data_IF_209488554314
#
_entry.id   IF_209488554314
#
_cell.length_a   1.000
_cell.length_b   1.000
_cell.length_c   1.000
_cell.angle_alpha   90.00
_cell.angle_beta   90.00
_cell.angle_gamma   90.00
#
_symmetry.space_group_name_H-M   'P 1'
#
loop_
_entity.id
_entity.type
_entity.pdbx_description
1 polymer ?
#
# COMPACT_ATOMS: atom_id res chain seq x y z
N UNK A 1 -2.50 -19.16 31.29
CA UNK A 1 -3.84 -19.41 30.36
C UNK A 1 -3.71 -20.37 29.27
N UNK A 2 -4.41 -21.54 29.53
CA UNK A 2 -4.53 -22.72 28.63
C UNK A 2 -5.97 -22.93 27.91
N UNK A 3 -6.15 -21.89 26.95
CA UNK A 3 -7.04 -22.30 26.37
C UNK A 3 -6.64 -22.37 24.89
N UNK A 4 -7.36 -23.21 23.83
CA UNK A 4 -7.01 -23.06 22.24
C UNK A 4 -7.58 -21.69 21.85
N UNK A 5 -5.80 -21.13 21.83
CA UNK A 5 -6.37 -19.65 20.17
C UNK A 5 -7.31 -20.37 19.13
N UNK A 6 -7.98 -19.56 18.92
CA UNK A 6 -9.04 -19.16 18.03
C UNK A 6 -8.89 -17.47 17.34
N UNK A 7 -9.22 -17.73 16.09
CA UNK A 7 -9.16 -16.41 15.95
C UNK A 7 -10.05 -16.41 14.58
N UNK A 8 -11.37 -15.20 14.09
CA UNK A 8 -11.70 -15.35 13.46
C UNK A 8 -11.60 -14.98 12.00
N UNK A 9 -11.25 -16.26 11.23
CA UNK A 9 -10.61 -15.61 9.32
C UNK A 9 -11.77 -14.43 9.24
N UNK A 10 -10.79 -13.28 8.98
CA UNK A 10 -11.36 -11.85 8.25
C UNK A 10 -11.00 -11.59 6.86
N UNK A 11 -12.41 -11.49 6.30
CA UNK A 11 -12.04 -10.87 4.84
C UNK A 11 -10.98 -10.67 4.24
N UNK A 12 -10.80 -10.20 3.02
CA UNK A 12 -9.81 -9.02 2.78
C UNK A 12 -10.03 -7.54 3.35
N UNK A 13 -8.74 -6.74 2.68
CA UNK A 13 -8.56 -5.47 3.73
C UNK A 13 -9.88 -4.56 2.47
N UNK A 14 -10.62 -3.67 3.13
CA UNK A 14 -11.46 -2.75 2.39
C UNK A 14 -10.88 -2.35 1.18
N UNK A 15 -12.15 -2.53 0.08
CA UNK A 15 -11.73 -1.97 -1.47
C UNK A 15 -11.45 -0.54 -1.75
N UNK A 16 -11.88 0.54 -0.85
CA UNK A 16 -12.04 1.40 -0.77
C UNK A 16 -10.51 2.58 0.17
N UNK A 17 -10.04 1.23 0.95
CA UNK A 17 -8.35 1.34 1.44
C UNK A 17 -7.43 1.05 0.42
N UNK A 18 -8.00 -0.40 -0.20
CA UNK A 18 -6.84 -0.62 -1.53
C UNK A 18 -6.76 0.32 -1.95
N UNK A 19 -7.60 0.72 -2.90
CA UNK A 19 -7.58 2.05 -4.08
C UNK A 19 -6.87 2.81 -3.29
N UNK A 20 -7.24 4.03 -2.35
CA UNK A 20 -6.84 4.61 -2.25
C UNK A 20 -5.30 4.58 -1.91
N UNK A 21 -4.53 3.60 -1.20
CA UNK A 21 -3.72 3.16 -0.72
C UNK A 21 -2.41 2.91 -2.47
N UNK A 22 -2.96 2.05 -3.32
CA UNK A 22 -2.17 1.98 -4.30
C UNK A 22 -2.26 3.54 -4.94
N UNK A 23 -3.35 4.28 -5.20
CA UNK A 23 -3.26 5.29 -6.02
C UNK A 23 -2.28 6.67 -5.36
N UNK A 24 -1.99 6.06 -4.14
CA UNK A 24 -1.01 6.89 -2.93
C UNK A 24 0.73 6.27 -3.44
N UNK A 25 0.55 4.77 -3.97
CA UNK A 25 1.59 4.07 -3.89
C UNK A 25 2.58 4.76 -5.48
N UNK A 26 1.56 4.34 -6.62
CA UNK A 26 1.76 4.57 -8.01
C UNK A 26 2.00 6.49 -8.37
N UNK A 27 1.79 7.24 -7.56
CA UNK A 27 1.32 8.69 -7.60
C UNK A 27 2.41 9.02 -8.24
N UNK A 28 3.81 9.10 -8.23
CA UNK A 28 4.77 9.54 -8.68
C UNK A 28 5.19 8.86 -10.28
N UNK A 29 4.59 7.69 -10.60
CA UNK A 29 4.50 7.16 -12.23
C UNK A 29 3.71 8.15 -13.22
N UNK A 30 2.68 8.97 -12.68
CA UNK A 30 1.77 9.63 -13.63
C UNK A 30 2.44 10.68 -14.03
N UNK A 31 2.28 11.18 -15.42
CA UNK A 31 3.12 12.39 -15.98
C UNK A 31 2.58 13.60 -15.28
N UNK A 32 3.50 14.39 -14.91
CA UNK A 32 3.12 15.71 -14.73
C UNK A 32 4.12 17.25 -15.27
N UNK A 33 3.11 18.14 -15.33
CA UNK A 33 3.99 19.03 -16.36
C UNK A 33 5.18 19.78 -14.95
N UNK A 34 6.76 19.85 -15.94
CA UNK A 34 7.46 20.03 -14.85
C UNK A 34 7.57 21.19 -13.95
N UNK A 35 6.69 22.33 -13.91
CA UNK A 35 6.45 23.17 -12.77
C UNK A 35 6.20 22.69 -11.81
N UNK A 36 4.97 21.64 -11.81
CA UNK A 36 3.84 21.16 -10.66
C UNK A 36 4.37 19.75 -10.30
N UNK A 37 5.81 19.14 -11.26
CA UNK A 37 6.49 17.61 -10.52
C UNK A 37 7.01 17.86 -9.18
N UNK A 38 7.05 16.70 -8.24
CA UNK A 38 7.30 16.83 -7.40
C UNK A 38 8.58 16.36 -7.70
N UNK A 39 9.93 16.27 -6.74
CA UNK A 39 11.31 15.92 -7.03
C UNK A 39 11.58 14.10 -7.40
N UNK A 40 10.66 13.91 -6.74
CA UNK A 40 11.05 12.26 -7.14
C UNK A 40 10.22 11.65 -8.61
N UNK A 41 9.03 12.61 -8.93
CA UNK A 41 8.63 12.58 -10.23
C UNK A 41 9.90 13.05 -11.56
N UNK A 42 10.75 13.48 -11.37
CA UNK A 42 11.72 14.00 -11.95
C UNK A 42 13.13 13.04 -12.40
N UNK A 43 12.66 12.06 -11.40
CA UNK A 43 14.00 11.32 -12.02
C UNK A 43 13.53 9.95 -12.82
N UNK A 44 14.36 9.63 -13.63
CA UNK A 44 13.82 8.91 -14.81
C UNK A 44 12.79 7.39 -14.51
N UNK A 45 12.13 7.53 -15.64
CA UNK A 45 10.95 6.65 -15.28
C UNK A 45 10.84 5.18 -14.66
N UNK A 46 11.77 4.72 -15.13
CA UNK A 46 12.24 3.43 -14.72
C UNK A 46 12.61 3.24 -13.53
N UNK A 47 13.57 4.53 -12.80
CA UNK A 47 13.25 4.43 -11.24
C UNK A 47 12.28 4.95 -10.35
N UNK A 48 11.09 5.41 -10.69
CA UNK A 48 9.59 5.55 -10.37
C UNK A 48 9.05 4.47 -10.38
N UNK A 49 9.02 3.87 -11.40
CA UNK A 49 8.21 2.12 -11.41
C UNK A 49 8.67 1.38 -10.49
N UNK A 50 10.24 1.24 -10.37
CA UNK A 50 10.84 0.35 -9.48
C UNK A 50 10.19 1.16 -7.81
N UNK A 51 10.20 2.33 -7.86
CA UNK A 51 9.95 2.85 -6.37
C UNK A 51 8.08 2.40 -6.29
N UNK A 52 7.46 2.74 -7.21
CA UNK A 52 6.22 2.18 -6.98
C UNK A 52 6.09 1.14 -6.74
N UNK A 53 6.38 -0.16 -7.59
CA UNK A 53 6.25 -1.48 -7.08
C UNK A 53 7.06 -1.95 -5.63
N UNK A 54 8.29 -1.34 -5.15
CA UNK A 54 8.49 -1.54 -3.99
C UNK A 54 7.36 -0.90 -2.82
N UNK A 55 6.98 0.32 -3.21
CA UNK A 55 5.40 0.75 -2.10
C UNK A 55 4.36 0.22 -2.20
N UNK A 56 3.67 -0.23 -3.55
CA UNK A 56 2.83 -1.23 -3.84
C UNK A 56 3.23 -2.40 -2.80
N UNK A 57 4.35 -2.93 -2.87
CA UNK A 57 4.64 -4.44 -2.59
C UNK A 57 4.01 -4.30 -0.65
N UNK A 58 4.98 -2.93 -0.20
CA UNK A 58 4.81 -2.32 1.26
C UNK A 58 3.43 -2.25 1.83
N UNK A 59 2.47 -1.47 1.06
CA UNK A 59 0.95 -1.39 1.04
C UNK A 59 0.35 -2.44 0.77
N UNK A 60 0.72 -3.51 0.23
CA UNK A 60 -0.41 -4.61 0.58
C UNK A 60 0.28 -5.34 1.42
N UNK A 61 1.87 -5.77 1.80
CA UNK A 61 1.51 -6.13 2.88
C UNK A 61 1.39 -5.26 4.23
N UNK A 62 0.98 -4.62 4.77
CA UNK A 62 0.55 -3.68 5.46
C UNK A 62 -1.05 -3.53 5.76
N UNK A 63 -1.72 -3.51 4.77
CA UNK A 63 -3.10 -3.70 4.54
C UNK A 63 -3.23 -4.99 5.01
N UNK A 64 -2.78 -6.06 4.74
CA UNK A 64 -2.88 -7.65 5.93
C UNK A 64 -2.48 -7.26 7.06
N UNK A 65 -1.25 -6.83 7.38
CA UNK A 65 -1.43 -6.99 8.57
C UNK A 65 -2.26 -6.27 9.67
N UNK A 66 -2.54 -4.90 8.87
CA UNK A 66 -3.88 -4.08 9.97
C UNK A 66 -4.99 -4.54 9.61
N UNK A 67 -5.37 -5.28 8.76
CA UNK A 67 -6.55 -6.19 8.84
C UNK A 67 -6.55 -7.51 9.59
N UNK A 68 -5.00 -7.94 9.90
CA UNK A 68 -5.34 -9.28 11.18
C UNK A 68 -5.20 -8.84 11.97
N UNK A 69 -4.64 -7.79 13.03
CA UNK A 69 -4.67 -7.05 14.11
C UNK A 69 -5.97 -6.52 14.66
N UNK A 70 -6.84 -6.31 13.14
CA UNK A 70 -8.32 -6.07 14.00
C UNK A 70 -8.79 -7.06 14.39
N UNK A 71 -8.38 -8.20 14.32
CA UNK A 71 -9.04 -9.82 14.71
C UNK A 71 -8.58 -10.21 15.69
N UNK A 72 -7.32 -9.68 16.47
CA UNK A 72 -7.33 -9.77 18.08
C UNK A 72 -7.09 -8.18 18.79
N UNK A 73 -8.38 -8.77 19.93
CA UNK A 73 -8.87 -7.78 21.12
C UNK A 73 -8.44 -8.04 21.85
#
# INVERSE_FOLDING_TARGET
>A
VTGRFTVPLVGPPPAEKTESSLRWATKDVWPREREQATPAQLVPLDVRLEQAAKKAEAVAQKLVADQGRGTVR
#
